data_IF_216917123383
#
_entry.id   IF_216917123383
#
_cell.length_a   1.000
_cell.length_b   1.000
_cell.length_c   1.000
_cell.angle_alpha   90.00
_cell.angle_beta   90.00
_cell.angle_gamma   90.00
#
_symmetry.space_group_name_H-M   'P 1'
#
loop_
_entity.id
_entity.type
_entity.pdbx_description
1 polymer ?
#
# COMPACT_ATOMS: atom_id res chain seq x y z
N UNK A 1 4.65 18.44 -9.58
CA UNK A 1 3.53 18.10 -10.75
C UNK A 1 4.36 18.08 -11.97
N UNK A 2 5.10 19.65 -12.39
CA UNK A 2 5.76 19.56 -13.37
C UNK A 2 6.71 19.02 -13.51
N UNK A 3 7.67 18.69 -12.49
CA UNK A 3 8.23 17.43 -12.97
C UNK A 3 8.07 15.80 -13.56
N UNK A 4 6.72 15.23 -12.88
CA UNK A 4 6.01 14.44 -13.65
C UNK A 4 5.73 14.51 -15.07
N UNK A 5 4.72 15.56 -15.33
CA UNK A 5 4.52 16.07 -16.05
C UNK A 5 5.53 16.10 -17.80
N UNK A 6 6.29 16.93 -17.15
CA UNK A 6 8.17 16.92 -17.93
C UNK A 6 8.58 15.62 -18.19
N UNK A 7 7.98 14.77 -17.26
CA UNK A 7 8.47 13.13 -17.98
C UNK A 7 7.98 12.19 -18.16
N UNK A 8 6.60 12.51 -18.83
CA UNK A 8 5.62 11.87 -19.51
C UNK A 8 4.88 10.69 -18.74
N UNK A 9 5.37 11.14 -17.11
CA UNK A 9 4.75 10.14 -16.33
C UNK A 9 3.26 10.34 -15.86
N UNK A 10 2.15 10.69 -16.49
CA UNK A 10 0.69 12.02 -16.58
C UNK A 10 0.44 11.27 -17.87
N UNK A 11 -0.55 10.42 -17.98
CA UNK A 11 -1.34 10.52 -19.56
C UNK A 11 -2.91 10.96 -18.72
N UNK A 12 -3.40 10.92 -17.44
CA UNK A 12 -4.70 11.13 -16.74
C UNK A 12 -5.01 12.48 -16.27
N UNK A 13 -5.63 13.40 -16.42
CA UNK A 13 -6.11 14.37 -16.03
C UNK A 13 -6.83 14.10 -14.96
N UNK A 14 -8.25 15.08 -14.61
CA UNK A 14 -8.39 15.32 -13.73
C UNK A 14 -9.81 14.15 -13.57
N UNK A 15 -10.35 13.77 -12.56
CA UNK A 15 -10.80 12.65 -12.25
C UNK A 15 -12.14 12.43 -11.13
N UNK A 16 -13.20 11.53 -10.59
CA UNK A 16 -13.66 11.57 -9.73
C UNK A 16 -13.30 11.02 -8.38
N UNK A 17 -13.83 11.46 -7.36
CA UNK A 17 -13.55 10.92 -6.08
C UNK A 17 -14.87 9.88 -5.66
N UNK A 18 -14.54 8.33 -5.50
CA UNK A 18 -15.76 7.95 -4.63
C UNK A 18 -15.43 7.38 -3.22
N UNK A 19 -16.83 7.40 -2.67
CA UNK A 19 -16.34 6.49 -1.85
C UNK A 19 -16.40 5.28 -1.68
N UNK A 20 -16.48 4.45 -0.92
CA UNK A 20 -16.49 2.80 -0.90
C UNK A 20 -17.93 2.33 -0.99
N UNK A 21 -19.14 2.99 -1.13
CA UNK A 21 -20.40 2.40 -1.39
C UNK A 21 -20.46 3.05 -2.71
N UNK A 22 -19.27 3.43 -3.30
CA UNK A 22 -19.51 3.71 -4.97
C UNK A 22 -20.48 5.05 -5.09
N UNK A 23 -20.26 5.95 -4.15
CA UNK A 23 -20.84 7.63 -4.19
C UNK A 23 -20.25 8.41 -4.63
N UNK A 24 -20.40 9.26 -5.45
CA UNK A 24 -19.21 10.34 -6.04
C UNK A 24 -19.49 11.55 -4.89
N UNK A 25 -18.15 11.44 -4.37
CA UNK A 25 -17.88 12.94 -3.18
C UNK A 25 -16.92 13.77 -3.71
N UNK A 26 -16.42 13.79 -4.60
CA UNK A 26 -15.52 14.65 -5.07
C UNK A 26 -15.09 14.82 -6.65
N UNK A 27 -13.76 15.30 -6.84
CA UNK A 27 -12.96 15.05 -8.02
C UNK A 27 -11.22 15.79 -7.04
N UNK A 28 -10.64 15.21 -7.86
CA UNK A 28 -9.41 14.65 -8.07
C UNK A 28 -8.41 15.80 -9.19
N UNK A 29 -7.59 16.13 -8.82
CA UNK A 29 -6.71 16.98 -9.90
C UNK A 29 -5.82 16.04 -11.19
N UNK A 30 -5.47 14.87 -10.57
CA UNK A 30 -5.11 13.77 -11.29
C UNK A 30 -4.47 12.61 -10.31
N UNK A 31 -4.72 10.98 -10.58
CA UNK A 31 -4.47 10.10 -9.53
C UNK A 31 -3.59 9.93 -8.98
N UNK A 32 -2.31 10.50 -9.61
CA UNK A 32 -0.74 10.71 -9.03
C UNK A 32 -0.50 11.41 -8.10
N UNK A 33 -1.58 12.57 -8.03
CA UNK A 33 -1.38 12.94 -6.47
C UNK A 33 -1.46 12.48 -5.22
N UNK A 34 -2.42 11.38 -5.61
CA UNK A 34 -2.69 10.35 -4.15
C UNK A 34 -1.09 9.10 -4.05
N UNK A 35 -1.99 9.22 -2.91
CA UNK A 35 -1.48 7.47 -2.26
C UNK A 35 -2.09 6.89 -1.00
N UNK A 36 -2.38 5.36 -1.06
CA UNK A 36 -3.13 4.31 -0.65
C UNK A 36 -2.98 5.11 0.84
N UNK A 37 -3.41 4.97 1.57
CA UNK A 37 -3.72 5.88 2.84
C UNK A 37 -3.68 7.58 3.61
N UNK A 38 -3.87 8.19 2.72
CA UNK A 38 -3.48 9.58 2.36
C UNK A 38 -4.56 10.42 2.75
N UNK A 39 -4.68 11.22 4.12
CA UNK A 39 -5.94 11.71 4.43
C UNK A 39 -6.13 13.30 3.80
N UNK A 40 -4.69 13.67 3.59
CA UNK A 40 -4.84 15.45 3.26
C UNK A 40 -5.00 15.26 2.34
N UNK A 41 -5.27 16.69 1.75
CA UNK A 41 -5.57 16.87 -0.10
C UNK A 41 -6.41 16.32 -0.60
N UNK A 42 -7.55 15.70 0.19
CA UNK A 42 -8.79 15.13 -0.75
C UNK A 42 -9.44 16.02 -1.12
N UNK A 43 -9.63 17.37 -0.67
CA UNK A 43 -10.33 18.72 -1.16
C UNK A 43 -11.91 17.91 -0.78
N UNK A 44 -12.51 16.65 -0.26
CA UNK A 44 -13.52 16.53 0.22
C UNK A 44 -14.48 16.69 1.55
N UNK A 45 -15.43 17.42 1.92
CA UNK A 45 -16.44 17.34 2.95
C UNK A 45 -17.23 15.92 3.27
N UNK A 46 -16.38 15.99 4.80
CA UNK A 46 -16.85 14.59 5.15
C UNK A 46 -17.56 14.74 6.60
N UNK A 47 -18.10 14.28 6.99
CA UNK A 47 -18.57 14.05 8.67
C UNK A 47 -17.69 12.74 9.63
N UNK A 48 -16.60 12.57 9.05
CA UNK A 48 -15.77 12.10 9.65
C UNK A 48 -14.34 11.76 8.54
N UNK A 49 -13.08 11.78 8.74
CA UNK A 49 -11.80 12.22 7.97
C UNK A 49 -11.97 10.67 7.11
N UNK A 50 -11.36 10.88 5.95
CA UNK A 50 -11.68 10.08 5.15
C UNK A 50 -9.72 9.96 4.51
N UNK A 51 -9.44 8.68 4.08
CA UNK A 51 -8.57 8.03 3.43
C UNK A 51 -8.57 7.70 2.13
N UNK A 52 -7.52 7.89 1.40
CA UNK A 52 -7.38 7.14 0.06
C UNK A 52 -7.52 5.33 0.38
N UNK A 53 -8.36 4.64 0.02
CA UNK A 53 -8.43 3.20 0.10
C UNK A 53 -7.87 2.41 -1.27
N UNK A 54 -7.80 2.70 -2.48
CA UNK A 54 -7.89 2.34 -3.59
C UNK A 54 -7.77 3.90 -4.44
N UNK A 55 -6.88 3.41 -5.69
CA UNK A 55 -6.85 4.20 -7.10
C UNK A 55 -6.97 3.31 -7.96
N UNK A 56 -8.12 3.55 -8.54
CA UNK A 56 -8.43 2.88 -9.84
C UNK A 56 -8.16 3.32 -11.36
N UNK A 57 -6.89 3.67 -11.39
CA UNK A 57 -6.18 3.71 -13.07
C UNK A 57 -7.13 3.52 -14.05
N UNK A 58 -7.84 2.30 -14.62
CA UNK A 58 -8.65 2.00 -15.43
C UNK A 58 -9.47 3.13 -15.98
N UNK A 59 -10.40 3.49 -14.39
CA UNK A 59 -11.72 4.11 -14.15
C UNK A 59 -10.90 6.09 -14.35
N UNK A 60 -9.56 5.71 -13.83
CA UNK A 60 -9.31 7.27 -13.42
C UNK A 60 -9.68 7.97 -12.22
N UNK A 61 -10.04 7.26 -11.25
CA UNK A 61 -10.89 7.42 -10.41
C UNK A 61 -10.01 6.94 -8.78
N UNK A 62 -9.97 7.72 -7.67
CA UNK A 62 -9.85 7.79 -6.37
C UNK A 62 -10.97 7.44 -5.34
N UNK A 63 -10.13 6.01 -4.77
CA UNK A 63 -12.06 5.88 -3.83
C UNK A 63 -11.21 5.91 -2.34
N UNK A 64 -11.69 6.46 -1.29
CA UNK A 64 -11.85 7.28 -0.20
C UNK A 64 -13.13 6.17 0.83
N UNK A 65 -12.43 6.57 2.29
CA UNK A 65 -12.99 5.64 2.91
C UNK A 65 -12.54 5.88 4.33
N UNK A 66 -13.48 5.43 5.10
CA UNK A 66 -12.70 5.67 6.67
C UNK A 66 -11.32 5.08 7.02
N UNK A 67 -10.76 5.11 8.34
CA UNK A 67 -9.28 4.69 8.51
C UNK A 67 -9.70 3.41 8.58
N UNK A 68 -10.79 2.70 9.21
CA UNK A 68 -11.12 0.96 8.98
C UNK A 68 -11.17 0.47 7.70
N UNK A 69 -11.47 1.25 6.76
CA UNK A 69 -11.51 0.26 5.55
C UNK A 69 -9.90 0.48 4.77
N UNK A 70 -9.12 1.46 5.24
CA UNK A 70 -7.89 1.52 4.30
C UNK A 70 -7.21 0.23 5.66
N UNK A 71 -7.33 -0.08 6.63
CA UNK A 71 -6.24 -1.24 7.21
C UNK A 71 -6.88 -2.84 6.33
N UNK A 72 -5.59 -2.95 6.24
CA UNK A 72 -5.46 -4.40 5.40
C UNK A 72 -4.79 -5.32 6.33
N UNK A 73 -4.53 -6.44 6.44
CA UNK A 73 -3.63 -7.11 6.80
C UNK A 73 -2.55 -8.54 6.52
N UNK A 74 -3.33 -8.88 5.18
CA UNK A 74 -2.53 -9.49 4.28
C UNK A 74 -2.01 -8.74 2.73
N UNK A 75 -1.03 -8.87 2.08
CA UNK A 75 -0.70 -8.99 0.76
C UNK A 75 0.45 -9.64 0.39
N UNK A 76 0.92 -9.50 -0.93
CA UNK A 76 1.24 -10.23 -1.80
C UNK A 76 3.08 -9.61 -2.01
N UNK A 77 4.16 -9.88 -1.61
CA UNK A 77 5.25 -9.56 -2.36
C UNK A 77 6.21 -9.97 -3.46
N UNK A 78 6.54 -9.37 -4.27
CA UNK A 78 7.43 -10.22 -5.35
C UNK A 78 8.92 -9.52 -4.84
N UNK A 79 9.81 -10.30 -5.77
CA UNK A 79 11.43 -10.10 -5.75
C UNK A 79 11.95 -9.92 -4.60
N UNK A 80 11.90 -11.41 -3.85
CA UNK A 80 12.85 -11.17 -2.36
C UNK A 80 14.21 -11.02 -2.43
N UNK A 81 14.93 -10.18 -2.04
CA UNK A 81 16.47 -10.17 -1.65
C UNK A 81 16.76 -9.88 -0.06
N UNK A 82 17.41 -11.09 0.05
CA UNK A 82 17.75 -11.20 1.33
C UNK A 82 19.27 -11.14 1.73
N UNK A 83 19.43 -10.59 2.67
CA UNK A 83 20.94 -9.88 3.23
C UNK A 83 21.65 -11.33 4.20
N UNK A 84 20.79 -11.99 5.11
CA UNK A 84 21.36 -12.42 6.37
C UNK A 84 20.87 -14.04 6.08
N UNK A 85 20.47 -14.42 5.14
CA UNK A 85 19.11 -15.66 5.29
C UNK A 85 19.35 -16.28 3.42
N UNK A 86 19.34 -17.58 3.25
CA UNK A 86 18.75 -18.04 2.11
C UNK A 86 17.58 -17.95 1.31
N UNK A 87 16.58 -16.95 1.91
CA UNK A 87 15.00 -17.27 1.64
C UNK A 87 13.92 -17.58 2.54
N UNK A 88 13.38 -17.89 2.30
CA UNK A 88 11.78 -18.71 3.37
C UNK A 88 11.43 -19.81 3.09
N UNK A 89 11.75 -20.97 3.98
CA UNK A 89 11.56 -22.38 3.49
C UNK A 89 10.77 -23.24 4.40
N UNK A 90 9.70 -21.95 5.17
CA UNK A 90 8.38 -22.60 6.15
C UNK A 90 8.32 -20.74 6.72
N UNK A 91 6.72 -20.75 7.09
CA UNK A 91 5.80 -19.85 7.47
C UNK A 91 6.76 -19.07 9.11
N UNK A 92 7.58 -17.77 8.35
CA UNK A 92 9.00 -17.61 9.81
C UNK A 92 7.78 -16.45 10.00
N UNK A 93 8.10 -15.49 11.23
CA UNK A 93 7.56 -14.14 12.02
C UNK A 93 8.83 -13.55 11.48
N UNK A 94 8.29 -12.28 11.36
CA UNK A 94 9.19 -10.75 11.40
C UNK A 94 8.77 -9.94 11.60
N UNK A 95 9.76 -9.01 12.47
CA UNK A 95 8.85 -7.55 12.38
C UNK A 95 8.94 -6.63 11.22
N UNK A 96 7.90 -6.65 10.68
CA UNK A 96 7.54 -6.00 9.30
C UNK A 96 7.29 -4.36 9.21
N UNK A 97 8.04 -3.89 8.60
CA UNK A 97 8.01 -2.62 7.85
C UNK A 97 7.57 -2.25 6.46
N UNK A 98 6.28 -1.32 5.91
CA UNK A 98 5.75 -1.48 4.90
C UNK A 98 6.19 0.03 4.19
N UNK A 99 6.48 1.39 5.01
CA UNK A 99 6.70 2.32 4.88
C UNK A 99 7.95 3.22 5.46
N UNK A 100 8.58 3.88 4.99
CA UNK A 100 9.76 4.30 5.84
C UNK A 100 9.42 5.17 7.49
N UNK A 101 8.49 5.86 7.51
CA UNK A 101 7.56 6.42 8.66
C UNK A 101 6.96 5.50 9.46
N UNK A 102 6.93 4.50 8.89
CA UNK A 102 5.69 3.31 9.73
C UNK A 102 7.24 2.58 11.15
N UNK A 103 6.12 2.52 12.37
CA UNK A 103 6.55 1.38 13.09
C UNK A 103 6.57 0.02 12.77
N UNK A 104 7.57 -0.67 12.71
CA UNK A 104 7.53 -2.24 12.48
C UNK A 104 6.51 -2.75 13.45
N UNK A 105 5.65 -3.81 12.49
CA UNK A 105 4.78 -4.44 13.42
C UNK A 105 4.83 -6.07 12.73
N UNK A 106 4.56 -7.05 14.05
CA UNK A 106 4.73 -8.53 13.59
C UNK A 106 4.24 -8.97 12.23
N UNK A 107 4.47 -9.66 11.85
CA UNK A 107 4.04 -10.22 10.09
C UNK A 107 4.50 -11.87 10.76
N UNK A 108 3.55 -12.77 9.79
CA UNK A 108 4.10 -13.74 9.17
C UNK A 108 4.64 -14.17 7.73
N UNK A 109 5.70 -14.48 7.25
CA UNK A 109 5.78 -14.13 5.44
C UNK A 109 5.73 -15.77 5.68
N UNK A 110 5.35 -15.88 4.40
CA UNK A 110 5.26 -17.42 4.12
C UNK A 110 5.41 -17.51 2.35
N UNK A 111 6.02 -18.72 1.58
CA UNK A 111 5.95 -18.53 0.01
C UNK A 111 4.34 -18.59 -0.43
N UNK A 112 4.10 -18.36 -1.77
CA UNK A 112 3.27 -17.90 -2.39
C UNK A 112 3.51 -18.58 -3.51
N UNK A 113 2.87 -18.37 -4.81
CA UNK A 113 2.58 -18.86 -5.91
C UNK A 113 4.15 -18.38 -6.67
N UNK A 114 4.25 -18.85 -7.79
CA UNK A 114 5.47 -17.99 -8.74
C UNK A 114 6.70 -17.34 -8.08
N UNK A 115 7.20 -17.46 -6.61
CA UNK A 115 8.58 -16.85 -5.83
C UNK A 115 7.91 -16.18 -5.23
N UNK A 116 6.99 -15.74 -5.38
CA UNK A 116 6.48 -14.44 -4.71
C UNK A 116 5.80 -15.16 -2.98
N UNK A 117 5.99 -13.79 -2.15
CA UNK A 117 5.84 -14.15 -0.22
C UNK A 117 4.62 -13.43 -0.23
N UNK A 118 3.40 -14.71 0.81
CA UNK A 118 2.63 -14.12 1.06
C UNK A 118 2.63 -13.28 2.59
N UNK A 119 2.69 -12.44 3.13
CA UNK A 119 2.72 -11.33 4.33
C UNK A 119 1.47 -11.06 4.98
N UNK A 120 1.47 -11.74 5.85
CA UNK A 120 0.38 -11.58 7.29
C UNK A 120 1.06 -10.88 8.50
N UNK A 121 0.18 -9.73 8.32
CA UNK A 121 0.62 -8.67 9.83
C UNK A 121 -0.37 -9.32 11.05
N UNK A 122 0.40 -9.19 12.53
CA UNK A 122 -0.73 -9.91 13.39
C UNK A 122 -2.02 -8.72 13.85
N UNK A 123 -2.15 -7.84 13.40
CA UNK A 123 -2.89 -6.86 13.54
C UNK A 123 -2.77 -6.08 12.21
N UNK A 124 -3.96 -5.10 11.91
CA UNK A 124 -4.54 -4.89 10.57
C UNK A 124 -3.56 -3.39 10.86
N UNK A 125 -2.48 -3.01 9.35
CA UNK A 125 -2.02 -1.86 9.03
C UNK A 125 -2.51 -1.29 8.17
N UNK A 126 -2.40 0.40 8.34
CA UNK A 126 -3.02 0.94 7.38
C UNK A 126 -1.76 0.93 6.31
N UNK A 127 -2.03 1.73 4.83
CA UNK A 127 -1.32 2.19 4.05
C UNK A 127 -0.18 0.82 3.37
N UNK A 128 -1.54 0.02 2.96
CA UNK A 128 -0.43 -1.28 2.55
C UNK A 128 -0.71 -0.88 0.82
N UNK A 129 0.42 -0.60 0.55
CA UNK A 129 0.45 0.62 -0.83
C UNK A 129 1.68 -0.23 -1.91
N UNK A 130 1.31 -0.93 -3.06
CA UNK A 130 1.81 -1.73 -4.05
C UNK A 130 3.01 -0.53 -4.94
N UNK A 131 4.07 -1.13 -5.03
CA UNK A 131 5.31 -0.64 -4.94
C UNK A 131 6.30 -0.25 -4.20
N UNK A 132 5.57 0.16 -2.96
CA UNK A 132 6.49 0.28 -1.76
C UNK A 132 7.13 -1.09 -1.43
N UNK A 133 8.43 -0.72 -0.67
CA UNK A 133 8.97 -2.10 -0.16
C UNK A 133 8.39 -2.73 1.31
N UNK A 134 8.44 -3.47 1.36
CA UNK A 134 8.34 -4.74 2.77
C UNK A 134 9.55 -4.57 2.95
N UNK A 135 9.90 -4.38 4.10
CA UNK A 135 11.90 -4.93 4.39
C UNK A 135 11.07 -5.88 6.14
N UNK A 136 11.87 -6.95 6.11
CA UNK A 136 11.62 -7.64 6.82
C UNK A 136 13.01 -8.02 8.26
N UNK A 137 12.59 -7.87 9.75
CA UNK A 137 13.70 -7.85 10.48
C UNK A 137 13.78 -8.83 11.44
N UNK A 138 14.19 -9.48 12.46
CA UNK A 138 15.04 -9.65 13.48
C UNK A 138 15.20 -9.03 14.26
N UNK A 139 14.42 -8.13 15.26
CA UNK A 139 14.78 -7.14 16.16
C UNK A 139 15.06 -6.02 15.42
N UNK A 140 16.58 -5.47 15.04
CA UNK A 140 16.94 -4.69 14.74
C UNK A 140 17.99 -4.74 12.99
N UNK A 141 18.22 -6.13 13.02
CA UNK A 141 18.69 -6.57 12.14
C UNK A 141 17.77 -6.99 10.82
N UNK A 142 18.41 -6.27 9.74
CA UNK A 142 17.30 -6.69 8.52
C UNK A 142 17.75 -7.63 8.07
N UNK A 143 16.63 -8.36 7.67
CA UNK A 143 16.96 -9.88 6.72
C UNK A 143 16.91 -9.87 5.58
N UNK A 144 16.09 -9.03 4.94
CA UNK A 144 15.17 -9.19 3.85
C UNK A 144 14.44 -7.79 3.53
N UNK A 145 14.12 -8.14 1.99
CA UNK A 145 13.21 -7.01 1.44
C UNK A 145 12.15 -7.35 0.29
N UNK A 146 11.17 -7.20 0.01
CA UNK A 146 10.80 -7.11 -1.31
C UNK A 146 9.94 -6.06 -1.57
N UNK A 147 9.06 -6.30 -3.15
CA UNK A 147 8.20 -5.48 -3.50
C UNK A 147 6.48 -5.84 -2.60
N UNK A 148 5.53 -4.82 -2.68
CA UNK A 148 4.50 -5.22 -2.77
C UNK A 148 3.58 -5.25 -3.66
N UNK A 149 3.28 -6.24 -4.26
CA UNK A 149 2.80 -6.50 -5.90
C UNK A 149 1.45 -6.14 -5.45
N UNK A 150 0.64 -6.60 -4.44
CA UNK A 150 -0.43 -6.75 -4.04
C UNK A 150 -1.36 -6.34 -2.91
N UNK A 151 -2.65 -5.54 -2.76
CA UNK A 151 -3.42 -6.34 -1.43
C UNK A 151 -4.83 -6.73 -1.55
N UNK A 152 -4.51 -7.69 -0.66
CA UNK A 152 -6.01 -9.00 -0.41
C UNK A 152 -6.76 -8.75 0.25
N UNK A 153 -6.52 -8.25 1.98
CA UNK A 153 -7.60 -8.41 3.53
C UNK A 153 -7.04 -7.23 4.11
#
# INVERSE_FOLDING_TARGET
>A
VDYLKRKGAITSGEGDIFNTRGERIGRHKGIHFYTIGQRKGLGVAHKKPLYVVRIDKAKNAVIAGTREEVRKRVFVVSEPSWMAMGGIKRPTKFLTKIRYGHKKAPAVVEKAENGELRVTFKSPQEAITPGQAAVFYKRDVVMGSAWISRVLE
#
